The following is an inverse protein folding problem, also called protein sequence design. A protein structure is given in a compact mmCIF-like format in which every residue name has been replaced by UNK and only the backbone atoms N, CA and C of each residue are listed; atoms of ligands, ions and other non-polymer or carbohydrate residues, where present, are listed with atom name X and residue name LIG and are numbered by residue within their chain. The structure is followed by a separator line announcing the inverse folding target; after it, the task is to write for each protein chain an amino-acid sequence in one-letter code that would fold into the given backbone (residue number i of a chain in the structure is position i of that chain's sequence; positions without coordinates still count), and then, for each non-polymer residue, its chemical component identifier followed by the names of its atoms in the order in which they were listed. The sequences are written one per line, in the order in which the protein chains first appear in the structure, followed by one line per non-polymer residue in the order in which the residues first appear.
data_IF_033306532287
#
_entry.id   IF_033306532287
#
_cell.length_a   1.000
_cell.length_b   1.000
_cell.length_c   1.000
_cell.angle_alpha   90.00
_cell.angle_beta   90.00
_cell.angle_gamma   90.00
#
_symmetry.space_group_name_H-M   'P 1'
#
loop_
_entity.id
_entity.type
_entity.pdbx_description
1 polymer ?
#
# COMPACT_ATOMS: atom_id res chain seq x y z
N UNK A 1 6.95 14.05 1.45
CA UNK A 1 7.81 12.62 0.64
C UNK A 1 7.21 11.24 1.31
N UNK A 2 5.92 10.78 0.64
CA UNK A 2 5.60 9.40 1.45
C UNK A 2 6.79 8.15 0.80
N UNK A 3 7.71 8.41 -0.09
CA UNK A 3 8.63 7.05 -0.36
C UNK A 3 9.63 7.31 1.18
N UNK A 4 9.93 8.50 1.59
CA UNK A 4 10.66 8.20 2.70
C UNK A 4 10.27 7.41 3.74
N UNK A 5 8.78 7.62 4.01
CA UNK A 5 7.92 7.36 5.09
C UNK A 5 7.64 5.24 4.78
N UNK A 6 7.75 5.19 3.56
CA UNK A 6 7.67 3.94 3.10
C UNK A 6 9.21 3.22 3.20
N UNK A 7 10.87 3.83 2.79
CA UNK A 7 11.56 2.87 3.59
C UNK A 7 11.43 3.12 4.80
N UNK A 8 10.93 3.90 5.61
CA UNK A 8 11.62 3.77 7.07
C UNK A 8 11.12 2.49 7.35
N UNK A 9 9.53 2.14 6.96
CA UNK A 9 8.49 1.07 7.44
C UNK A 9 9.25 -0.60 6.60
N UNK A 10 10.24 -0.33 5.17
CA UNK A 10 10.60 -1.34 4.52
C UNK A 10 11.80 -1.86 5.86
N UNK A 11 12.66 -0.71 6.52
CA UNK A 11 14.01 -0.99 7.03
C UNK A 11 13.86 -1.76 8.76
N UNK A 12 12.24 -1.39 8.58
CA UNK A 12 11.91 -1.48 10.24
C UNK A 12 11.87 -2.86 10.10
N UNK A 13 10.76 -3.18 9.29
CA UNK A 13 10.49 -4.27 8.64
C UNK A 13 11.49 -6.05 8.46
N UNK A 14 12.85 -5.23 7.97
CA UNK A 14 13.84 -5.98 7.31
C UNK A 14 14.93 -6.05 8.55
N UNK A 15 14.90 -5.00 9.76
CA UNK A 15 15.54 -5.45 10.98
C UNK A 15 14.90 -6.76 11.91
N UNK A 16 13.63 -6.89 11.08
CA UNK A 16 12.50 -7.98 12.29
C UNK A 16 12.98 -9.27 11.53
N UNK A 17 13.82 -9.55 10.45
CA UNK A 17 14.10 -10.90 10.32
C UNK A 17 13.05 -11.41 9.48
N UNK A 18 12.19 -10.39 8.75
CA UNK A 18 10.67 -10.67 7.75
C UNK A 18 11.13 -10.58 5.95
N UNK A 19 10.91 -11.62 5.72
CA UNK A 19 10.91 -11.46 3.71
C UNK A 19 9.92 -10.56 3.32
N UNK A 20 10.28 -9.29 3.30
CA UNK A 20 9.38 -8.02 2.95
C UNK A 20 9.51 -7.86 1.34
N UNK A 21 10.27 -8.27 0.55
CA UNK A 21 11.18 -7.48 -0.38
C UNK A 21 10.09 -7.53 -1.34
N UNK A 22 9.02 -8.35 -1.50
CA UNK A 22 7.61 -7.75 -2.48
C UNK A 22 6.58 -6.94 -1.76
N UNK A 23 7.02 -7.02 -0.61
CA UNK A 23 5.86 -6.03 -0.45
C UNK A 23 6.57 -4.79 -0.32
N UNK A 24 8.02 -4.37 0.18
CA UNK A 24 8.54 -3.34 -0.02
C UNK A 24 8.18 -2.37 -1.50
N UNK A 25 8.49 -3.21 -2.39
CA UNK A 25 8.45 -3.08 -3.95
C UNK A 25 6.92 -2.27 -4.18
N UNK A 26 6.32 -3.29 -3.64
CA UNK A 26 4.85 -2.14 -3.89
C UNK A 26 4.33 -1.35 -3.43
N UNK A 27 5.16 -1.24 -1.95
CA UNK A 27 5.01 0.07 -1.28
C UNK A 27 5.73 1.01 -2.05
N UNK A 28 6.88 0.99 -2.29
CA UNK A 28 7.46 1.62 -3.09
C UNK A 28 7.21 2.31 -4.62
N UNK A 29 6.27 1.48 -5.13
CA UNK A 29 5.76 1.80 -6.56
C UNK A 29 4.24 2.84 -6.48
N UNK A 30 3.93 2.54 -5.23
CA UNK A 30 2.19 3.26 -4.73
C UNK A 30 2.93 4.58 -4.29
N UNK A 31 4.54 4.34 -3.02
CA UNK A 31 4.21 5.77 -3.15
C UNK A 31 4.80 7.17 -4.13
N UNK A 32 5.69 6.11 -5.11
CA UNK A 32 5.43 6.77 -6.41
C UNK A 32 4.73 7.29 -7.30
N UNK A 33 3.72 6.48 -7.28
CA UNK A 33 2.44 6.96 -7.69
C UNK A 33 1.67 7.95 -7.31
N UNK A 34 1.57 7.89 -5.75
CA UNK A 34 1.05 9.20 -4.82
C UNK A 34 1.45 10.14 -4.72
N UNK A 35 2.68 10.37 -4.78
CA UNK A 35 3.98 11.55 -5.31
C UNK A 35 3.51 12.17 -6.44
N UNK A 36 3.31 11.54 -7.55
CA UNK A 36 3.33 11.73 -9.14
C UNK A 36 1.74 12.79 -9.10
N UNK A 37 1.27 12.31 -8.12
CA UNK A 37 -0.25 13.12 -7.86
C UNK A 37 -0.03 14.09 -6.93
N UNK A 38 0.88 14.72 -6.30
CA UNK A 38 1.03 15.37 -5.69
C UNK A 38 0.75 15.14 -4.14
N UNK A 39 1.01 13.78 -3.66
CA UNK A 39 0.70 13.38 -2.43
C UNK A 39 1.35 13.36 -1.61
N UNK A 40 1.52 13.45 -0.77
CA UNK A 40 2.21 12.96 0.88
C UNK A 40 1.97 11.98 1.45
N UNK A 41 0.26 11.34 1.30
CA UNK A 41 -0.09 10.59 2.37
C UNK A 41 -0.76 9.99 1.42
N UNK A 42 -1.01 8.41 2.83
CA UNK A 42 -1.93 7.42 1.73
C UNK A 42 -3.34 7.58 1.85
N UNK A 43 -3.75 8.18 -0.04
CA UNK A 43 -5.07 8.67 -0.21
C UNK A 43 -5.94 6.85 -0.60
N UNK A 44 -7.24 6.72 -0.05
CA UNK A 44 -7.81 5.88 -0.50
C UNK A 44 -8.30 5.42 -2.08
N UNK A 45 -8.34 6.95 -2.58
CA UNK A 45 -8.75 6.77 -3.96
C UNK A 45 -6.97 6.54 -4.80
N UNK A 46 -6.38 7.01 -4.52
CA UNK A 46 -5.13 6.86 -5.27
C UNK A 46 -4.26 5.67 -4.90
N UNK A 47 -4.87 4.82 -3.61
CA UNK A 47 -4.45 3.44 -3.27
C UNK A 47 -5.38 2.53 -4.03
N UNK A 48 -6.52 2.80 -4.55
CA UNK A 48 -7.55 2.17 -5.30
C UNK A 48 -6.96 2.20 -6.96
N UNK A 49 -6.84 3.06 -6.88
CA UNK A 49 -6.87 3.46 -8.79
C UNK A 49 -5.23 3.03 -8.91
N UNK A 50 -4.30 3.13 -8.29
CA UNK A 50 -2.97 2.45 -8.26
C UNK A 50 -3.02 0.94 -8.47
N UNK A 51 -3.57 0.30 -7.41
CA UNK A 51 -4.44 -1.39 -7.14
C UNK A 51 -4.58 -1.66 -8.19
N UNK A 52 -6.10 -0.78 -9.28
CA UNK A 52 -6.69 -1.27 -10.41
C UNK A 52 -5.83 -1.11 -11.45
N UNK A 53 -4.76 -0.65 -11.62
CA UNK A 53 -3.69 -0.03 -12.97
C UNK A 53 -2.87 -1.66 -13.03
N UNK A 54 -3.60 -2.61 -12.66
CA UNK A 54 -2.53 -4.27 -13.14
C UNK A 54 -3.84 -4.86 -13.66
N UNK A 55 -3.67 -5.51 -15.14
CA UNK A 55 -4.45 -6.59 -15.56
C UNK A 55 -5.41 -7.57 -14.46
N UNK A 56 -4.55 -8.51 -14.18
CA UNK A 56 -4.90 -9.80 -13.12
C UNK A 56 -5.83 -9.07 -12.07
N UNK A 57 -6.77 -9.32 -11.73
CA UNK A 57 -7.89 -9.49 -10.68
C UNK A 57 -7.49 -9.28 -9.14
N UNK A 58 -6.60 -10.84 -9.38
CA UNK A 58 -5.49 -11.70 -8.19
C UNK A 58 -5.23 -10.83 -7.86
N UNK A 59 -4.27 -9.77 -8.83
CA UNK A 59 -2.86 -9.08 -8.12
C UNK A 59 -3.46 -8.08 -7.46
N UNK A 60 -4.51 -7.49 -8.27
CA UNK A 60 -5.39 -5.99 -7.49
C UNK A 60 -5.43 -6.28 -5.79
N UNK A 61 -5.74 -7.68 -5.69
CA UNK A 61 -6.19 -7.95 -4.53
C UNK A 61 -4.86 -7.43 -3.39
N UNK A 62 -4.14 -8.92 -3.72
CA UNK A 62 -2.55 -8.81 -3.04
C UNK A 62 -2.29 -6.96 -2.64
N UNK A 63 -2.02 -6.37 -3.84
CA UNK A 63 -1.79 -5.05 -3.81
C UNK A 63 -2.72 -4.15 -3.12
N UNK A 64 -4.05 -3.94 -2.83
CA UNK A 64 -4.77 -3.19 -2.00
C UNK A 64 -4.39 -3.64 -0.20
N UNK A 65 -4.28 -4.95 -0.52
CA UNK A 65 -4.01 -5.71 0.90
C UNK A 65 -2.52 -5.27 1.61
N UNK A 66 -1.82 -5.12 0.67
CA UNK A 66 -0.04 -4.69 1.12
C UNK A 66 -0.57 -3.44 1.37
N UNK A 67 -1.00 -2.13 0.98
CA UNK A 67 -1.23 -0.96 0.98
C UNK A 67 -2.10 -0.99 2.54
N UNK A 68 -3.34 -1.94 2.52
CA UNK A 68 -4.08 -1.29 3.47
C UNK A 68 -3.75 -1.65 5.33
N UNK A 69 -2.42 -2.78 4.77
CA UNK A 69 -2.29 -2.95 5.87
C UNK A 69 -0.87 -1.80 6.34
N UNK A 70 -0.40 -1.10 5.21
CA UNK A 70 0.78 -0.26 5.65
C UNK A 70 -0.13 1.10 6.12
N UNK A 71 -0.94 1.22 5.62
CA UNK A 71 -2.15 2.72 5.53
C UNK A 71 -2.52 2.48 7.56
N UNK A 72 -3.09 1.36 7.55
CA UNK A 72 -3.26 0.84 8.86
C UNK A 72 -2.22 1.15 9.93
N UNK A 73 -1.27 1.20 10.09
CA UNK A 73 0.02 1.15 10.77
C UNK A 73 0.31 2.89 10.75
N UNK A 74 -0.13 3.66 9.36
CA UNK A 74 0.65 4.60 9.63
C UNK A 74 -0.62 5.83 10.23
N UNK A 75 -2.11 5.30 10.09
CA UNK A 75 -2.65 5.84 10.55
C UNK A 75 -2.84 6.15 11.81
N UNK A 76 -2.40 5.13 12.41
CA UNK A 76 -2.11 5.10 14.20
C UNK A 76 -0.83 6.01 15.04
N UNK A 77 -0.42 6.18 13.23
CA UNK A 77 0.88 7.27 13.69
C UNK A 77 0.59 8.80 13.37
N UNK A 78 0.12 8.93 12.28
CA UNK A 78 -0.78 10.18 11.77
C UNK A 78 -1.81 9.71 10.76
N UNK A 79 -2.88 10.25 11.55
CA UNK A 79 -4.44 10.58 10.94
C UNK A 79 -5.11 11.00 9.87
N UNK A 80 -3.60 11.52 9.03
CA UNK A 80 -4.17 12.38 7.68
C UNK A 80 -3.42 10.96 6.78
N UNK A 81 -2.95 9.90 6.84
CA UNK A 81 -3.11 8.51 6.08
C UNK A 81 -4.69 7.95 6.15
N UNK A 82 -5.39 7.70 5.25
CA UNK A 82 -6.33 7.21 4.81
C UNK A 82 -6.23 5.53 4.57
N UNK A 83 -7.69 4.92 5.52
CA UNK A 83 -7.36 3.48 5.31
C UNK A 83 -8.15 2.97 3.69
N UNK A 84 -7.62 2.81 2.80
CA UNK A 84 -8.35 2.19 1.60
C UNK A 84 -9.39 0.96 1.73
N UNK A 85 -10.36 0.83 1.78
CA UNK A 85 -11.57 0.50 1.95
C UNK A 85 -11.42 -1.32 1.48
N UNK A 86 -11.78 -2.08 2.15
CA UNK A 86 -11.42 -3.25 1.67
C UNK A 86 -12.39 -4.18 1.15
N UNK A 87 -12.23 -5.04 -0.10
CA UNK A 87 -13.58 -5.97 -0.97
C UNK A 87 -13.57 -5.07 -1.89
N UNK A 88 -12.99 -4.05 -2.24
CA UNK A 88 -13.32 -3.03 -3.90
C UNK A 88 -13.24 -3.70 -5.47
N UNK A 89 -12.22 -5.15 -4.98
CA UNK A 89 -11.78 -5.95 -6.02
C UNK A 89 -12.61 -7.27 -6.24
N UNK A 90 -13.89 -7.33 -5.31
CA UNK A 90 -14.51 -8.43 -4.96
C UNK A 90 -13.29 -9.58 -4.24
N UNK A 91 -13.93 -10.31 -3.59
CA UNK A 91 -13.69 -11.28 -2.66
C UNK A 91 -13.15 -13.01 -3.62
N UNK A 92 -11.94 -12.90 -3.89
CA UNK A 92 -11.47 -14.22 -4.44
C UNK A 92 -12.51 -15.36 -4.02
N UNK A 93 -13.34 -16.33 -4.33
CA UNK A 93 -14.00 -17.13 -4.12
C UNK A 93 -13.48 -18.13 -3.18
N UNK A 94 -13.71 -18.76 -2.32
CA UNK A 94 -13.42 -19.74 -1.29
C UNK A 94 -13.14 -20.84 -2.20
N UNK A 95 -11.26 -21.17 -2.27
CA UNK A 95 -11.09 -22.54 -2.78
C UNK A 95 -11.53 -23.43 -1.95
#
# INVERSE_FOLDING_TARGET
MLSTIVERHVALRHATGYLFRRQADMLRDCARFAEAHGEDVVRAATALAWAGNVPPMSTRHVRLGVIRRFASLMHAEDPRHEIPPAGVFGQKPPR
#
